data_IF_176356145714
#
_entry.id   IF_176356145714
#
_cell.length_a   1.000
_cell.length_b   1.000
_cell.length_c   1.000
_cell.angle_alpha   90.00
_cell.angle_beta   90.00
_cell.angle_gamma   90.00
#
_symmetry.space_group_name_H-M   'P 1'
#
loop_
_entity.id
_entity.type
_entity.pdbx_description
1 polymer ?
#
# COMPACT_ATOMS: atom_id res chain seq x y z
N UNK A 1 37.58 48.74 9.68
CA UNK A 1 37.86 50.05 8.36
C UNK A 1 38.97 49.86 6.97
N UNK A 2 38.48 48.73 6.01
CA UNK A 2 38.94 49.43 4.81
C UNK A 2 37.56 49.69 4.05
N UNK A 3 37.92 50.62 3.27
CA UNK A 3 36.33 51.07 2.11
C UNK A 3 37.10 50.95 0.63
N UNK A 4 36.18 50.58 0.29
CA UNK A 4 36.04 50.64 -1.40
C UNK A 4 35.05 50.65 -1.62
N UNK A 5 34.69 51.90 -2.05
CA UNK A 5 33.06 52.34 -2.52
C UNK A 5 33.24 52.50 -4.15
N UNK A 6 32.14 51.52 -4.52
CA UNK A 6 31.60 51.98 -5.87
C UNK A 6 30.00 51.35 -5.69
N UNK A 7 29.15 52.55 -6.11
CA UNK A 7 27.43 52.48 -6.12
C UNK A 7 26.96 51.11 -4.99
N UNK A 8 26.59 52.42 -3.77
CA UNK A 8 26.34 51.51 -2.61
C UNK A 8 24.26 51.78 -2.31
N UNK A 9 23.39 50.97 -3.50
CA UNK A 9 22.44 50.87 -3.73
C UNK A 9 22.18 49.56 -2.70
N UNK A 10 22.58 49.44 -1.43
CA UNK A 10 22.35 48.37 -0.67
C UNK A 10 20.41 47.62 -0.28
N UNK A 11 20.59 46.56 -1.58
CA UNK A 11 19.44 46.01 -1.22
C UNK A 11 19.34 44.71 -0.07
N UNK A 12 18.27 45.48 1.09
CA UNK A 12 18.70 44.95 1.97
C UNK A 12 17.53 43.67 2.24
N UNK A 13 18.27 42.32 1.63
CA UNK A 13 17.59 40.97 1.68
C UNK A 13 17.16 41.18 3.27
N UNK A 14 16.13 41.73 3.96
CA UNK A 14 16.09 41.05 5.36
C UNK A 14 15.21 39.35 4.85
N UNK A 15 16.04 38.41 5.13
CA UNK A 15 15.73 37.40 5.33
C UNK A 15 14.88 36.73 6.80
N UNK A 16 13.68 37.29 7.09
CA UNK A 16 13.41 36.99 8.47
C UNK A 16 13.52 35.51 9.25
N UNK A 17 14.73 35.04 9.59
CA UNK A 17 15.53 33.62 10.22
C UNK A 17 14.42 33.93 11.91
N UNK A 18 13.51 32.29 11.39
CA UNK A 18 12.71 31.93 12.14
C UNK A 18 13.09 30.73 12.87
N UNK A 19 13.83 30.69 14.30
CA UNK A 19 14.25 30.53 15.29
C UNK A 19 12.71 30.05 16.01
N UNK A 20 12.62 28.31 15.13
CA UNK A 20 11.56 27.73 16.61
C UNK A 20 12.76 26.75 17.02
N UNK A 21 11.95 26.47 18.49
CA UNK A 21 12.97 25.37 19.56
C UNK A 21 11.95 24.21 18.86
N UNK A 22 12.30 23.57 18.18
CA UNK A 22 11.18 22.19 18.22
C UNK A 22 12.03 20.84 18.79
N UNK A 23 11.49 20.49 20.05
CA UNK A 23 11.48 19.16 20.86
C UNK A 23 11.08 18.36 20.19
N UNK A 24 11.88 16.77 20.21
CA UNK A 24 11.07 15.47 19.64
C UNK A 24 9.53 15.55 20.24
N UNK A 25 9.25 15.66 21.02
CA UNK A 25 8.07 15.70 21.59
C UNK A 25 6.70 17.15 20.55
N UNK A 26 7.21 17.71 20.28
CA UNK A 26 6.53 18.78 19.23
C UNK A 26 6.43 18.26 17.70
N UNK A 27 6.98 17.42 17.05
CA UNK A 27 6.74 17.40 15.64
C UNK A 27 5.29 16.86 15.32
N UNK A 28 4.70 15.95 15.93
CA UNK A 28 3.82 15.16 15.72
C UNK A 28 2.48 16.60 15.76
N UNK A 29 2.94 17.77 16.81
CA UNK A 29 1.82 18.63 16.51
C UNK A 29 1.96 19.39 15.64
N UNK A 30 3.30 19.81 14.44
CA UNK A 30 3.50 20.42 13.74
C UNK A 30 2.59 19.37 12.35
N UNK A 31 2.26 18.51 12.38
CA UNK A 31 1.40 17.56 11.53
C UNK A 31 -0.44 18.18 11.91
N UNK A 32 -0.59 18.37 13.08
CA UNK A 32 -1.92 18.56 13.44
C UNK A 32 -2.24 20.61 13.58
N UNK A 33 -1.09 20.98 13.25
CA UNK A 33 -1.25 22.48 13.60
C UNK A 33 -1.05 23.46 12.21
N UNK A 34 -0.95 23.23 11.29
CA UNK A 34 -0.73 23.37 9.70
C UNK A 34 -1.77 24.49 9.24
N UNK A 35 -1.83 25.56 8.52
CA UNK A 35 -2.68 26.88 7.84
C UNK A 35 -4.19 26.22 7.48
N UNK A 36 -4.79 26.45 8.46
CA UNK A 36 -6.76 26.44 8.69
C UNK A 36 -7.00 27.14 7.25
N UNK A 37 -7.27 26.52 6.28
CA UNK A 37 -8.62 26.90 5.19
C UNK A 37 -9.62 26.38 5.43
N UNK A 38 -10.99 27.45 5.84
CA UNK A 38 -12.27 27.02 6.62
C UNK A 38 -12.56 26.34 5.07
N UNK A 39 -13.89 25.47 6.35
CA UNK A 39 -14.10 23.96 6.00
C UNK A 39 -15.18 23.62 5.64
N UNK A 40 -15.66 24.03 4.22
CA UNK A 40 -16.95 23.25 3.59
C UNK A 40 -17.04 22.37 2.87
N UNK A 41 -16.11 21.95 2.46
CA UNK A 41 -16.47 20.81 1.07
C UNK A 41 -15.83 18.95 1.44
N UNK A 42 -16.88 18.17 1.58
CA UNK A 42 -17.00 17.03 1.00
C UNK A 42 -15.63 16.42 0.93
N UNK A 43 -14.76 16.95 0.06
CA UNK A 43 -13.37 16.07 -0.59
C UNK A 43 -12.26 16.24 0.77
N UNK A 44 -13.18 17.12 1.78
CA UNK A 44 -11.67 16.94 3.37
C UNK A 44 -11.97 15.40 3.85
N UNK A 45 -13.36 14.90 3.51
CA UNK A 45 -13.77 13.41 4.03
C UNK A 45 -13.57 12.28 3.00
N UNK A 46 -13.07 12.44 1.90
CA UNK A 46 -12.45 11.21 1.09
C UNK A 46 -11.86 10.29 1.08
N UNK A 47 -10.57 10.97 2.27
CA UNK A 47 -9.54 10.23 2.69
C UNK A 47 -9.63 10.60 4.22
N UNK A 48 -10.11 9.87 5.14
CA UNK A 48 -10.09 9.75 6.93
C UNK A 48 -8.73 9.58 7.01
N UNK A 49 -7.37 9.83 6.47
CA UNK A 49 -5.82 9.40 7.39
C UNK A 49 -5.62 10.96 7.08
N UNK A 50 -6.17 11.76 6.48
CA UNK A 50 -5.67 13.49 5.85
C UNK A 50 -5.47 14.44 7.26
N UNK A 51 -5.05 15.19 8.21
CA UNK A 51 -4.48 15.43 9.00
C UNK A 51 -4.50 16.94 8.17
N UNK A 52 -4.96 18.14 9.65
CA UNK A 52 -4.29 19.46 8.88
C UNK A 52 -3.08 19.93 9.22
N UNK A 53 -2.23 19.85 8.00
CA UNK A 53 -0.80 19.93 7.86
C UNK A 53 -0.53 20.85 6.45
N UNK A 54 0.69 21.64 6.33
CA UNK A 54 1.09 21.81 5.24
C UNK A 54 1.14 20.70 4.33
N UNK A 55 1.74 19.54 4.36
CA UNK A 55 1.29 18.73 3.34
C UNK A 55 0.51 18.01 2.97
N UNK A 56 -0.60 18.38 3.78
CA UNK A 56 -2.01 18.19 3.73
C UNK A 56 -2.89 19.33 2.79
N UNK A 57 -2.11 20.58 2.99
CA UNK A 57 -2.71 21.66 2.18
C UNK A 57 -2.00 21.25 0.40
N UNK A 58 -0.82 21.27 0.55
CA UNK A 58 -0.28 20.69 -0.87
C UNK A 58 -0.87 19.15 -1.37
N UNK A 59 -1.21 18.85 -0.69
CA UNK A 59 -1.80 17.69 -1.22
C UNK A 59 -3.24 18.08 -2.00
N UNK A 60 -4.16 18.67 -1.17
CA UNK A 60 -5.10 19.28 -1.47
C UNK A 60 -5.31 19.88 -2.43
N UNK A 61 -4.31 21.24 -3.20
CA UNK A 61 -4.23 21.71 -3.74
C UNK A 61 -4.28 21.31 -5.05
N UNK A 62 -2.96 20.35 -4.91
CA UNK A 62 -1.77 19.17 -5.93
C UNK A 62 -3.70 18.38 -6.65
N UNK A 63 -4.13 17.66 -5.34
CA UNK A 63 -5.18 16.68 -5.56
C UNK A 63 -6.73 17.49 -6.79
N UNK A 64 -6.72 19.32 -6.31
CA UNK A 64 -7.71 19.78 -7.39
C UNK A 64 -7.45 20.04 -8.81
N UNK A 65 -6.24 20.34 -8.37
CA UNK A 65 -5.40 20.67 -10.08
C UNK A 65 -5.56 19.33 -11.15
N UNK A 66 -4.94 18.03 -10.60
CA UNK A 66 -4.82 17.03 -10.81
C UNK A 66 -6.39 16.47 -11.68
N UNK A 67 -7.22 16.27 -10.66
CA UNK A 67 -8.90 16.36 -11.20
C UNK A 67 -9.54 17.30 -12.07
N UNK A 68 -9.04 18.23 -11.96
CA UNK A 68 -9.55 19.32 -12.91
C UNK A 68 -9.30 19.21 -14.12
N UNK A 69 -7.92 18.54 -14.49
CA UNK A 69 -7.05 18.39 -15.72
C UNK A 69 -7.64 16.87 -16.17
N UNK A 70 -7.45 15.90 -15.53
CA UNK A 70 -8.24 14.46 -15.70
C UNK A 70 -9.65 15.05 -16.51
N UNK A 71 -10.67 15.88 -15.54
CA UNK A 71 -12.05 15.95 -15.96
C UNK A 71 -11.95 16.87 -17.41
N UNK A 72 -10.93 17.72 -17.45
CA UNK A 72 -10.87 19.02 -18.45
C UNK A 72 -10.37 18.78 -19.89
N UNK A 73 -9.19 18.01 -20.11
CA UNK A 73 -8.14 17.75 -20.57
C UNK A 73 -7.91 16.17 -21.02
N UNK A 74 -8.54 15.60 -20.62
CA UNK A 74 -8.18 13.96 -20.82
C UNK A 74 -9.47 13.32 -21.28
N UNK A 75 -10.42 13.33 -20.29
CA UNK A 75 -11.31 12.72 -20.49
C UNK A 75 -12.49 13.53 -21.49
N UNK A 76 -12.95 12.80 -22.23
CA UNK A 76 -13.77 13.40 -23.34
C UNK A 76 -15.70 14.22 -22.64
N UNK A 77 -16.40 14.75 -22.58
CA UNK A 77 -17.23 15.31 -21.98
C UNK A 77 -18.12 14.15 -21.38
N UNK A 78 -18.68 13.54 -22.48
CA UNK A 78 -19.53 12.27 -21.59
C UNK A 78 -18.90 12.07 -20.19
N UNK A 79 -17.74 11.10 -20.05
CA UNK A 79 -17.30 10.80 -19.26
C UNK A 79 -17.05 11.82 -17.83
N UNK A 80 -16.62 12.84 -18.40
CA UNK A 80 -16.60 14.22 -17.38
C UNK A 80 -17.95 14.79 -16.52
N UNK A 81 -19.03 14.60 -17.45
CA UNK A 81 -20.03 15.02 -17.01
C UNK A 81 -20.76 14.13 -16.37
N UNK A 82 -20.75 12.84 -16.73
CA UNK A 82 -20.83 11.59 -15.97
C UNK A 82 -20.67 11.45 -14.69
N UNK A 83 -19.43 11.81 -14.48
CA UNK A 83 -18.67 11.92 -13.19
C UNK A 83 -19.35 13.17 -12.25
N UNK A 84 -19.29 14.25 -12.73
CA UNK A 84 -19.78 15.32 -12.40
C UNK A 84 -20.99 15.65 -11.78
N UNK A 85 -22.23 15.14 -12.62
CA UNK A 85 -23.75 14.67 -12.44
C UNK A 85 -24.26 13.77 -11.57
N UNK A 86 -22.96 13.05 -10.92
CA UNK A 86 -22.79 11.96 -10.32
C UNK A 86 -23.46 10.34 -10.87
N UNK A 87 -23.80 9.77 -12.10
CA UNK A 87 -24.10 9.01 -12.59
C UNK A 87 -22.93 8.27 -12.26
N UNK A 88 -21.94 8.36 -12.63
CA UNK A 88 -20.98 7.73 -11.99
C UNK A 88 -19.22 8.47 -10.95
N UNK A 89 -18.67 7.42 -10.75
CA UNK A 89 -17.73 8.33 -9.30
C UNK A 89 -16.58 7.62 -9.94
N UNK A 90 -15.82 8.54 -10.19
CA UNK A 90 -14.02 7.53 -10.89
C UNK A 90 -13.14 8.47 -9.79
N UNK A 91 -12.43 7.52 -9.42
CA UNK A 91 -11.75 6.88 -8.06
C UNK A 91 -10.36 7.84 -8.56
N UNK A 92 -9.64 8.21 -7.19
CA UNK A 92 -8.21 8.98 -7.08
C UNK A 92 -8.05 9.69 -8.10
N UNK A 93 -8.71 10.49 -8.57
CA UNK A 93 -8.61 11.63 -9.51
C UNK A 93 -7.25 12.78 -8.92
N UNK A 94 -7.70 12.65 -7.86
CA UNK A 94 -6.18 13.30 -7.28
C UNK A 94 -5.03 13.72 -7.60
N UNK A 95 -4.73 11.78 -8.28
CA UNK A 95 -3.18 11.72 -8.73
C UNK A 95 -3.28 11.22 -10.27
N UNK A 96 -2.50 11.39 -11.22
CA UNK A 96 -2.01 10.82 -12.97
C UNK A 96 -1.18 9.72 -12.85
N UNK A 97 -1.88 9.22 -11.80
CA UNK A 97 -1.28 7.45 -11.89
C UNK A 97 -2.30 5.95 -11.75
N UNK A 98 -1.43 4.79 -11.56
CA UNK A 98 -2.56 3.54 -11.29
C UNK A 98 -3.02 3.58 -10.01
N UNK A 99 -3.86 2.42 -9.64
CA UNK A 99 -4.51 2.85 -8.51
C UNK A 99 -3.79 2.15 -7.06
N UNK A 100 -4.20 0.86 -7.28
CA UNK A 100 -3.37 -0.36 -6.51
C UNK A 100 -2.66 -1.31 -6.91
N UNK A 101 -1.26 -1.43 -6.43
CA UNK A 101 -0.53 -2.53 -6.72
C UNK A 101 0.27 -3.28 -5.52
N UNK A 102 0.24 -4.72 -5.91
CA UNK A 102 1.22 -5.85 -5.48
C UNK A 102 2.49 -6.03 -6.04
N UNK A 103 3.32 -5.98 -4.86
CA UNK A 103 4.62 -5.87 -5.30
C UNK A 103 5.23 -7.35 -4.87
N UNK A 104 6.66 -7.93 -6.20
CA UNK A 104 6.94 -9.22 -5.87
C UNK A 104 7.84 -8.77 -4.12
N UNK A 105 8.05 -9.34 -3.38
CA UNK A 105 9.08 -9.02 -2.17
C UNK A 105 10.07 -10.00 -2.85
N UNK A 106 9.92 -11.52 -3.22
CA UNK A 106 11.04 -11.87 -3.79
C UNK A 106 11.68 -10.93 -5.00
N UNK A 107 11.81 -10.01 -5.26
CA UNK A 107 12.44 -9.49 -6.72
C UNK A 107 13.05 -8.36 -5.65
N UNK A 108 12.60 -8.12 -4.32
CA UNK A 108 13.57 -7.06 -3.65
C UNK A 108 14.61 -7.78 -2.76
N UNK A 109 14.28 -8.79 -2.73
CA UNK A 109 15.26 -9.65 -1.92
C UNK A 109 15.82 -9.98 -2.82
N UNK A 110 15.72 -10.37 -3.92
CA UNK A 110 17.21 -10.22 -5.05
C UNK A 110 17.97 -9.72 -5.93
N UNK A 111 16.75 -8.40 -6.46
CA UNK A 111 17.66 -7.19 -6.34
C UNK A 111 18.16 -5.91 -5.39
N UNK A 112 17.73 -5.87 -4.16
CA UNK A 112 17.71 -4.72 -3.37
C UNK A 112 16.88 -3.84 -4.20
N UNK A 113 17.07 -2.88 -2.76
CA UNK A 113 16.49 -1.48 -3.93
C UNK A 113 17.06 -0.26 -4.19
N UNK A 114 16.51 -0.24 -5.45
CA UNK A 114 17.35 0.76 -6.30
C UNK A 114 16.78 0.44 -7.74
N UNK A 115 17.64 0.90 -8.59
CA UNK A 115 17.74 1.09 -10.28
C UNK A 115 17.05 2.33 -11.00
N UNK A 116 17.10 3.35 -10.14
CA UNK A 116 17.29 4.90 -10.88
C UNK A 116 18.01 5.31 -11.42
N UNK A 117 19.28 5.77 -12.50
CA UNK A 117 20.07 6.21 -12.96
C UNK A 117 20.11 7.67 -11.53
N UNK A 118 21.55 8.06 -11.44
CA UNK A 118 22.00 8.99 -10.46
C UNK A 118 21.28 9.20 -8.63
N UNK A 119 20.64 8.12 -8.35
CA UNK A 119 19.91 8.17 -6.85
C UNK A 119 20.62 6.74 -6.45
N UNK A 120 20.62 6.36 -5.07
CA UNK A 120 21.24 5.75 -4.07
C UNK A 120 20.34 4.77 -4.63
N UNK A 121 21.49 3.28 -4.52
CA UNK A 121 20.92 2.09 -4.59
C UNK A 121 21.70 1.13 -2.98
N UNK A 122 20.65 0.60 -3.02
CA UNK A 122 20.88 -0.65 -1.99
C UNK A 122 21.33 -2.16 -2.63
N UNK A 123 22.14 -3.16 -2.21
CA UNK A 123 22.17 -4.00 -2.61
C UNK A 123 21.15 -5.02 -1.64
N UNK A 124 21.22 -6.87 -2.39
CA UNK A 124 20.30 -7.10 -1.36
C UNK A 124 20.56 -7.27 0.04
N UNK A 125 19.08 -7.42 0.66
CA UNK A 125 19.74 -7.41 2.30
C UNK A 125 20.15 -8.81 2.93
N UNK A 126 21.10 -8.71 3.54
CA UNK A 126 21.91 -9.72 4.32
C UNK A 126 20.90 -10.25 5.49
N UNK A 127 20.31 -9.14 5.99
CA UNK A 127 19.74 -9.70 7.52
C UNK A 127 18.43 -9.15 7.58
N UNK A 128 17.50 -9.31 8.42
CA UNK A 128 16.01 -9.57 8.82
C UNK A 128 15.68 -7.85 8.70
N UNK A 129 16.86 -6.95 9.93
CA UNK A 129 16.84 -5.97 9.69
C UNK A 129 16.82 -5.04 8.95
N UNK A 130 17.55 -5.20 8.11
CA UNK A 130 17.56 -4.80 6.82
C UNK A 130 16.63 -4.67 5.62
N UNK A 131 15.78 -5.91 5.56
CA UNK A 131 14.99 -6.37 4.56
C UNK A 131 13.88 -5.59 5.42
N UNK A 132 13.73 -5.70 6.48
CA UNK A 132 12.55 -4.76 6.85
C UNK A 132 12.74 -3.21 7.02
N UNK A 133 13.61 -2.74 6.85
CA UNK A 133 14.33 -0.95 6.54
C UNK A 133 14.20 -1.19 5.14
N UNK A 134 14.38 -2.26 4.23
CA UNK A 134 13.98 -1.80 2.79
C UNK A 134 13.14 -2.14 1.85
N UNK A 135 11.85 -2.76 3.01
CA UNK A 135 10.43 -2.90 2.85
C UNK A 135 10.03 -1.33 3.09
N UNK A 136 10.56 -0.85 4.35
CA UNK A 136 9.53 0.55 4.91
C UNK A 136 9.71 1.46 3.85
N UNK A 137 11.02 1.78 3.14
CA UNK A 137 11.77 2.39 2.39
C UNK A 137 10.63 1.78 0.98
N UNK A 138 10.60 0.91 0.28
CA UNK A 138 9.93 0.72 -1.14
C UNK A 138 8.65 0.97 -0.41
N UNK A 139 7.92 0.69 0.26
CA UNK A 139 6.45 1.07 0.85
C UNK A 139 6.39 2.14 0.66
N UNK A 140 6.95 3.31 1.37
CA UNK A 140 6.84 4.52 1.57
C UNK A 140 7.18 5.06 0.21
N UNK A 141 7.94 4.75 -0.92
CA UNK A 141 8.34 5.34 -2.41
C UNK A 141 6.80 5.18 -3.32
N UNK A 142 6.54 3.75 -2.95
CA UNK A 142 5.36 3.37 -3.72
C UNK A 142 4.48 4.14 -3.51
N UNK A 143 4.06 4.88 -2.18
CA UNK A 143 2.88 5.11 -2.33
C UNK A 143 2.89 6.27 -2.39
N UNK A 144 3.92 7.45 -2.76
CA UNK A 144 3.89 8.17 -3.94
C UNK A 144 4.00 7.88 -5.27
N UNK A 145 4.11 7.10 -5.73
CA UNK A 145 3.79 7.10 -7.35
C UNK A 145 2.24 6.54 -7.51
N UNK A 146 1.86 6.14 -6.74
CA UNK A 146 0.41 5.09 -6.88
C UNK A 146 -0.62 5.50 -5.68
N UNK A 147 -1.77 5.89 -6.29
CA UNK A 147 -3.13 6.17 -5.42
C UNK A 147 -3.73 6.04 -4.60
N UNK A 148 -3.27 4.18 -4.33
CA UNK A 148 -3.79 3.19 -3.71
C UNK A 148 -3.30 2.50 -3.01
N UNK A 149 -3.89 1.15 -2.32
CA UNK A 149 -2.83 0.33 -1.86
C UNK A 149 -1.65 -0.22 -2.46
N UNK A 150 -0.71 -0.39 -1.60
CA UNK A 150 0.82 -1.00 -1.62
C UNK A 150 0.71 -2.46 -0.73
N UNK A 151 0.84 -3.46 -1.71
CA UNK A 151 0.59 -5.13 -0.97
C UNK A 151 2.09 -5.88 -1.43
N UNK A 152 2.60 -6.50 0.03
CA UNK A 152 3.35 -7.54 -0.32
C UNK A 152 2.82 -9.02 -0.26
N UNK A 153 3.16 -10.01 -0.30
CA UNK A 153 2.49 -11.66 -0.73
C UNK A 153 3.53 -12.03 0.06
N UNK A 154 3.22 -13.23 0.58
CA UNK A 154 3.65 -14.34 1.19
C UNK A 154 5.28 -13.81 2.50
N UNK A 155 4.38 -13.01 3.17
CA UNK A 155 5.62 -11.90 3.93
C UNK A 155 6.26 -13.10 5.22
N UNK A 156 5.70 -13.27 5.89
CA UNK A 156 5.98 -14.51 6.25
C UNK A 156 7.00 -15.82 5.88
N UNK A 157 6.39 -16.09 5.05
CA UNK A 157 7.34 -17.37 4.34
C UNK A 157 8.52 -16.64 3.29
N UNK A 158 8.61 -15.64 3.06
CA UNK A 158 9.95 -15.13 2.49
C UNK A 158 10.83 -14.08 3.59
N UNK A 159 10.23 -13.61 4.88
CA UNK A 159 11.29 -13.45 5.83
C UNK A 159 11.42 -14.52 6.80
N UNK A 160 10.80 -15.99 6.40
CA UNK A 160 11.21 -16.88 7.61
C UNK A 160 12.88 -17.49 7.32
N UNK A 161 13.34 -17.07 5.76
CA UNK A 161 14.67 -17.83 6.04
C UNK A 161 15.71 -16.86 6.44
N UNK A 162 15.55 -15.58 6.47
CA UNK A 162 16.59 -14.63 6.94
C UNK A 162 16.36 -15.04 8.91
N UNK A 163 15.80 -14.90 9.36
CA UNK A 163 15.67 -15.68 10.78
C UNK A 163 16.29 -16.77 10.59
N UNK A 164 16.40 -17.35 10.14
CA UNK A 164 17.13 -19.11 10.19
C UNK A 164 18.56 -18.99 9.73
N UNK A 165 18.99 -17.93 8.79
CA UNK A 165 20.56 -17.90 8.06
C UNK A 165 21.16 -17.12 9.10
N UNK A 166 20.61 -16.50 9.93
CA UNK A 166 21.53 -15.56 11.25
C UNK A 166 21.06 -16.17 12.40
N UNK A 167 20.01 -17.49 12.65
CA UNK A 167 19.70 -18.20 14.04
C UNK A 167 19.14 -17.01 14.99
N UNK A 168 18.33 -16.20 14.32
CA UNK A 168 17.72 -15.31 15.13
C UNK A 168 16.96 -15.68 16.43
N UNK A 169 17.26 -15.13 17.57
CA UNK A 169 15.94 -15.25 18.72
C UNK A 169 15.10 -14.81 18.69
N UNK A 170 13.70 -15.14 19.33
CA UNK A 170 12.52 -14.28 19.39
C UNK A 170 12.80 -13.05 19.57
N UNK A 171 13.44 -12.24 20.43
CA UNK A 171 13.63 -11.34 21.21
C UNK A 171 14.03 -9.92 19.63
N UNK A 172 15.29 -10.62 19.08
CA UNK A 172 15.47 -10.60 17.71
C UNK A 172 14.66 -10.39 16.74
N UNK A 173 13.35 -11.34 16.32
CA UNK A 173 12.71 -11.29 15.40
C UNK A 173 11.75 -9.97 15.80
N UNK A 174 11.01 -10.07 17.04
CA UNK A 174 10.44 -9.02 17.19
C UNK A 174 10.78 -7.66 17.19
N UNK A 175 11.88 -7.65 17.56
CA UNK A 175 12.29 -5.92 17.16
C UNK A 175 12.87 -5.45 16.20
N UNK A 176 12.57 -6.47 15.09
CA UNK A 176 12.84 -6.33 13.43
C UNK A 176 11.32 -6.41 13.01
N UNK A 177 10.64 -6.68 13.70
CA UNK A 177 8.95 -6.40 12.96
C UNK A 177 8.14 -5.79 13.56
N UNK A 178 9.12 -5.11 14.90
CA UNK A 178 8.55 -3.75 15.62
C UNK A 178 8.87 -2.55 14.69
N UNK A 179 9.88 -3.00 14.30
CA UNK A 179 10.62 -1.47 13.68
C UNK A 179 10.09 -1.68 12.31
N UNK A 180 9.11 -2.88 11.86
CA UNK A 180 8.47 -2.97 10.54
C UNK A 180 7.60 -1.95 10.39
N UNK A 181 7.00 -2.73 11.36
CA UNK A 181 5.40 -1.64 11.89
C UNK A 181 5.89 -0.53 12.32
N UNK A 182 5.72 0.26 13.06
CA UNK A 182 5.91 1.34 13.01
C UNK A 182 6.51 2.20 11.69
N UNK A 183 7.18 1.66 11.21
CA UNK A 183 8.23 2.52 10.32
C UNK A 183 7.05 2.38 8.72
N UNK A 184 5.79 1.69 8.70
CA UNK A 184 4.94 2.03 8.18
C UNK A 184 3.92 2.74 8.54
N UNK A 185 3.43 2.81 9.72
CA UNK A 185 2.56 3.62 10.43
C UNK A 185 2.77 5.22 10.89
N UNK A 186 4.07 5.45 10.53
CA UNK A 186 4.66 6.79 10.51
C UNK A 186 4.84 7.50 9.66
N UNK A 187 3.86 8.74 9.34
CA UNK A 187 3.70 9.28 8.62
C UNK A 187 4.97 10.18 8.20
N UNK A 188 5.60 10.05 7.47
CA UNK A 188 7.35 10.70 6.67
C UNK A 188 7.46 11.54 5.62
N UNK A 189 6.30 10.94 4.81
CA UNK A 189 6.49 12.03 3.52
C UNK A 189 5.29 12.37 2.92
N UNK A 190 5.29 13.78 2.07
CA UNK A 190 4.30 14.45 1.58
C UNK A 190 2.98 14.14 1.79
N UNK A 191 2.16 14.43 3.29
CA UNK A 191 1.26 14.08 2.94
C UNK A 191 0.16 13.29 4.54
N UNK A 192 1.45 13.99 5.31
CA UNK A 192 0.69 13.00 6.60
C UNK A 192 0.01 11.93 7.05
N UNK A 193 -0.15 11.17 5.75
CA UNK A 193 -0.78 9.96 5.85
C UNK A 193 0.79 9.07 5.95
N UNK A 194 0.37 7.15 6.97
CA UNK A 194 0.89 6.70 6.83
C UNK A 194 0.43 6.24 5.54
N UNK A 195 1.94 4.94 4.90
CA UNK A 195 1.79 4.15 3.50
C UNK A 195 0.31 3.37 3.78
N UNK A 196 -0.66 3.09 2.72
CA UNK A 196 -1.45 2.38 2.90
C UNK A 196 -1.28 1.43 2.42
N UNK A 197 -0.58 0.10 3.49
CA UNK A 197 0.03 -1.40 2.99
C UNK A 197 -1.28 -2.18 3.28
N UNK A 198 -1.09 -3.70 2.97
CA UNK A 198 -1.50 -4.91 3.00
C UNK A 198 0.02 -5.47 2.72
N UNK A 199 -0.54 -6.77 3.56
CA UNK A 199 0.64 -7.62 3.80
C UNK A 199 -0.61 -9.16 3.73
N UNK A 200 -0.24 -10.32 3.25
CA UNK A 200 -0.73 -11.53 3.10
C UNK A 200 0.39 -12.29 3.76
N UNK A 201 -0.20 -13.11 4.63
CA UNK A 201 0.45 -13.90 5.64
C UNK A 201 0.35 -15.47 5.51
N UNK A 202 0.71 -16.22 5.38
CA UNK A 202 0.68 -17.87 4.46
C UNK A 202 0.33 -18.49 5.31
N UNK A 203 0.55 -18.40 6.85
CA UNK A 203 0.58 -19.14 8.10
C UNK A 203 0.98 -20.71 8.14
N UNK A 204 1.01 -21.38 6.41
CA UNK A 204 1.91 -22.60 6.41
C UNK A 204 2.76 -22.38 5.47
N UNK A 205 3.61 -22.49 5.16
CA UNK A 205 4.62 -22.99 4.07
C UNK A 205 3.72 -23.28 2.77
N UNK A 206 3.46 -22.54 1.62
CA UNK A 206 2.09 -22.86 0.24
C UNK A 206 3.30 -23.72 -0.18
N UNK A 207 2.69 -24.59 -0.92
CA UNK A 207 3.24 -25.48 -1.94
C UNK A 207 3.97 -25.27 -3.19
N UNK A 208 3.93 -24.37 -4.05
CA UNK A 208 4.66 -23.52 -4.81
C UNK A 208 5.56 -22.88 -4.68
N UNK A 209 5.69 -22.67 -3.01
CA UNK A 209 7.04 -21.94 -2.72
C UNK A 209 8.05 -23.09 -1.84
N UNK A 210 7.38 -24.91 -1.46
CA UNK A 210 7.66 -25.33 -0.46
C UNK A 210 8.93 -25.98 -0.91
N UNK A 211 9.29 -26.56 -2.09
CA UNK A 211 10.50 -27.14 -2.44
C UNK A 211 11.41 -26.08 -3.43
N UNK A 212 11.30 -24.75 -3.17
CA UNK A 212 12.33 -23.44 -3.63
C UNK A 212 13.07 -23.46 -2.72
N UNK A 213 14.45 -23.37 -3.29
CA UNK A 213 15.87 -22.80 -2.26
C UNK A 213 15.30 -21.53 -1.80
N UNK A 214 15.90 -21.61 -0.10
CA UNK A 214 15.32 -20.41 0.31
C UNK A 214 15.95 -19.21 -0.24
N UNK A 215 15.93 -18.24 -0.27
CA UNK A 215 16.86 -17.24 -0.65
C UNK A 215 17.26 -16.25 -0.06
N UNK A 216 17.84 -15.64 0.36
CA UNK A 216 18.81 -14.21 1.48
C UNK A 216 19.81 -13.94 0.68
N UNK A 217 20.42 -12.81 0.97
CA UNK A 217 20.83 -12.25 0.08
C UNK A 217 21.08 -12.01 -1.10
N UNK A 218 19.87 -11.98 -2.08
CA UNK A 218 19.84 -12.18 -3.42
C UNK A 218 20.55 -13.21 -3.86
N UNK A 219 20.87 -14.67 -2.68
CA UNK A 219 21.41 -15.88 -3.13
C UNK A 219 20.76 -16.97 -2.90
N UNK A 220 20.51 -17.95 -3.43
CA UNK A 220 20.05 -19.16 -2.99
C UNK A 220 20.58 -20.29 -2.06
N UNK A 221 20.03 -20.48 -1.02
CA UNK A 221 20.54 -21.13 0.56
C UNK A 221 20.91 -22.47 0.28
N UNK A 222 21.00 -23.43 1.07
CA UNK A 222 21.02 -24.89 1.30
C UNK A 222 19.91 -25.77 1.70
N UNK A 223 19.00 -24.76 1.81
CA UNK A 223 17.66 -24.87 2.27
C UNK A 223 16.41 -24.69 1.82
N UNK A 224 15.47 -25.50 2.02
CA UNK A 224 13.90 -24.75 1.27
C UNK A 224 13.37 -24.09 2.00
N UNK A 225 12.60 -23.14 1.51
CA UNK A 225 11.41 -22.52 2.36
C UNK A 225 10.46 -23.50 3.28
N UNK A 226 10.05 -24.66 2.45
CA UNK A 226 9.30 -25.72 3.78
C UNK A 226 10.28 -26.24 4.85
N UNK A 227 11.33 -25.92 5.24
CA UNK A 227 12.24 -26.17 6.17
C UNK A 227 12.49 -25.16 7.26
N UNK A 228 11.49 -24.01 7.07
CA UNK A 228 11.23 -22.45 7.73
C UNK A 228 10.32 -22.62 8.64
N UNK A 229 9.63 -23.44 8.68
CA UNK A 229 8.14 -23.28 9.65
C UNK A 229 8.56 -22.50 10.92
N UNK A 230 9.48 -23.36 11.59
CA UNK A 230 9.28 -22.48 12.90
C UNK A 230 9.74 -21.04 12.79
N UNK A 231 10.42 -20.69 12.10
CA UNK A 231 10.79 -19.41 11.82
C UNK A 231 9.79 -18.94 11.23
N UNK A 232 9.23 -18.92 10.11
CA UNK A 232 7.84 -18.37 10.00
C UNK A 232 6.86 -18.30 11.10
N UNK A 233 6.84 -19.49 12.03
CA UNK A 233 5.84 -19.43 13.39
C UNK A 233 6.21 -18.32 14.15
N UNK A 234 7.43 -18.03 14.57
CA UNK A 234 8.58 -17.18 15.07
C UNK A 234 7.79 -15.56 14.52
N UNK A 235 8.06 -15.22 13.40
CA UNK A 235 7.33 -13.92 12.53
C UNK A 235 6.36 -13.73 13.01
N UNK A 236 5.20 -15.02 12.36
CA UNK A 236 3.77 -14.90 12.95
C UNK A 236 3.45 -14.48 14.20
N UNK A 237 3.92 -15.12 15.34
CA UNK A 237 4.12 -14.51 16.75
C UNK A 237 4.27 -13.29 17.21
N UNK A 238 6.06 -12.54 16.71
CA UNK A 238 6.42 -11.46 16.83
C UNK A 238 4.45 -10.26 16.35
N UNK A 239 4.82 -10.40 15.07
CA UNK A 239 3.89 -9.37 14.68
C UNK A 239 2.10 -9.68 15.11
N UNK A 240 1.89 -10.58 15.45
CA UNK A 240 0.41 -10.53 16.01
C UNK A 240 0.32 -9.51 17.40
N UNK A 241 1.64 -10.37 18.49
CA UNK A 241 1.71 -9.78 19.50
C UNK A 241 2.25 -7.94 19.44
N UNK A 242 3.37 -7.59 18.52
CA UNK A 242 3.12 -6.62 18.32
C UNK A 242 1.74 -5.47 17.96
N UNK A 243 0.72 -6.15 17.01
CA UNK A 243 -0.10 -5.55 16.74
C UNK A 243 -1.49 -5.71 17.72
N UNK A 244 -1.40 -6.52 18.81
CA UNK A 244 -2.10 -6.29 19.79
C UNK A 244 -1.60 -5.68 21.19
N UNK A 245 -0.31 -5.24 20.49
CA UNK A 245 0.56 -4.65 22.10
C UNK A 245 0.08 -2.94 21.45
N UNK A 246 -0.24 -2.83 20.44
CA UNK A 246 -0.58 -1.12 19.81
C UNK A 246 0.55 -0.39 20.11
N UNK A 247 0.43 0.90 19.67
CA UNK A 247 0.66 2.35 20.07
C UNK A 247 1.42 2.34 21.37
N UNK A 248 2.26 3.62 21.68
CA UNK A 248 2.73 3.83 22.96
C UNK A 248 1.42 4.49 23.58
N UNK A 249 0.31 4.99 23.06
CA UNK A 249 -1.12 5.49 23.84
C UNK A 249 -2.02 4.01 23.81
N UNK A 250 -1.09 2.47 23.63
CA UNK A 250 -2.52 1.34 23.51
C UNK A 250 -3.82 1.34 22.15
N UNK A 251 -3.66 1.96 21.32
CA UNK A 251 -4.34 2.26 19.99
C UNK A 251 -3.37 1.02 19.13
N UNK A 252 -4.63 0.62 18.60
CA UNK A 252 -3.93 -0.50 17.20
C UNK A 252 -3.38 0.23 15.99
N UNK A 253 -2.40 -0.62 15.63
CA UNK A 253 -2.04 -0.08 14.17
C UNK A 253 -3.05 -0.29 13.45
N UNK A 254 -3.03 0.94 12.23
CA UNK A 254 -4.07 0.97 11.08
C UNK A 254 -3.45 -0.14 9.80
N UNK A 255 -1.68 -0.03 9.66
CA UNK A 255 -1.10 -0.58 8.98
C UNK A 255 0.09 -1.36 9.44
N UNK A 256 0.69 -2.20 8.69
CA UNK A 256 0.02 -3.04 7.46
C UNK A 256 -1.32 -3.67 7.56
N UNK A 257 -2.13 -3.17 6.60
CA UNK A 257 -3.04 -4.10 7.14
C UNK A 257 -3.08 -6.34 6.45
N UNK A 258 -3.48 -6.90 7.90
CA UNK A 258 -3.16 -8.51 7.55
C UNK A 258 -3.89 -9.02 6.98
N UNK A 259 -3.90 -9.69 6.44
CA UNK A 259 -4.84 -10.84 5.50
C UNK A 259 -3.92 -12.50 5.56
N UNK A 260 -4.31 -13.18 6.70
CA UNK A 260 -4.31 -14.57 6.88
C UNK A 260 -4.71 -15.31 5.62
N UNK A 261 -4.20 -16.26 4.91
CA UNK A 261 -4.92 -17.37 4.49
C UNK A 261 -5.51 -19.00 5.40
N UNK A 262 -6.96 -19.24 5.66
CA UNK A 262 -7.12 -20.14 5.90
C UNK A 262 -7.86 -21.36 4.51
N UNK A 263 -6.73 -22.12 4.70
CA UNK A 263 -7.17 -23.55 4.24
C UNK A 263 -7.88 -24.92 4.80
N UNK A 264 -8.20 -25.98 4.10
CA UNK A 264 -8.66 -26.96 4.48
C UNK A 264 -7.89 -27.17 5.56
N UNK A 265 -6.77 -27.11 5.66
CA UNK A 265 -5.37 -28.18 6.45
C UNK A 265 -5.33 -27.28 7.77
N UNK A 266 -5.73 -25.61 7.80
CA UNK A 266 -6.15 -24.90 9.07
C UNK A 266 -5.96 -25.64 10.38
N UNK A 267 -4.93 -25.82 11.32
CA UNK A 267 -4.97 -26.02 12.38
C UNK A 267 -5.95 -25.43 13.10
N UNK A 268 -7.22 -25.98 13.71
CA UNK A 268 -7.76 -25.08 14.66
C UNK A 268 -7.66 -25.68 15.86
N UNK A 269 -6.49 -26.49 16.23
CA UNK A 269 -5.87 -26.67 17.76
C UNK A 269 -5.46 -25.36 18.86
N UNK A 270 -5.21 -25.69 20.06
CA UNK A 270 -5.34 -24.27 20.84
C UNK A 270 -3.78 -24.30 21.04
N UNK A 271 -2.93 -23.51 20.14
CA UNK A 271 -1.94 -23.00 19.60
C UNK A 271 -1.70 -21.99 20.34
N UNK A 272 -0.26 -21.21 21.20
CA UNK A 272 0.08 -19.88 20.82
C UNK A 272 -0.52 -19.08 20.14
N UNK A 273 -0.17 -19.35 18.98
CA UNK A 273 -0.32 -18.40 17.37
C UNK A 273 -1.75 -18.57 17.11
N UNK A 274 -2.93 -19.54 17.26
CA UNK A 274 -3.92 -19.66 16.93
C UNK A 274 -4.90 -18.66 18.06
N UNK A 275 -4.33 -18.51 19.24
CA UNK A 275 -5.05 -17.84 20.51
C UNK A 275 -4.75 -16.22 20.03
N UNK A 276 -3.12 -16.10 20.10
CA UNK A 276 -2.86 -14.48 19.62
C UNK A 276 -3.69 -14.34 18.02
N UNK A 277 -4.33 -14.86 17.47
CA UNK A 277 -4.77 -14.69 16.07
C UNK A 277 -5.96 -14.13 16.01
N UNK A 278 -6.75 -14.92 17.22
CA UNK A 278 -8.18 -14.73 17.58
C UNK A 278 -8.27 -13.62 18.67
N UNK A 279 -7.29 -14.07 19.35
CA UNK A 279 -7.30 -12.42 20.54
C UNK A 279 -7.26 -10.87 19.77
N UNK A 280 -6.42 -11.01 19.14
CA UNK A 280 -6.19 -9.90 17.75
C UNK A 280 -7.27 -9.27 16.92
N UNK A 281 -7.96 -10.25 16.80
CA UNK A 281 -9.31 -10.36 16.04
C UNK A 281 -10.39 -9.82 16.55
N UNK A 282 -10.49 -10.69 18.03
CA UNK A 282 -11.65 -10.10 19.08
C UNK A 282 -11.59 -8.72 19.25
N UNK A 283 -10.48 -8.11 19.82
CA UNK A 283 -9.86 -7.12 20.27
C UNK A 283 -9.71 -6.08 19.13
N UNK A 284 -9.67 -6.01 17.47
CA UNK A 284 -9.73 -5.12 16.74
C UNK A 284 -10.18 -5.33 15.60
N UNK A 285 -10.69 -6.51 15.64
CA UNK A 285 -11.69 -6.93 13.89
C UNK A 285 -10.63 -6.94 13.21
N UNK A 286 -9.12 -7.11 13.20
CA UNK A 286 -7.80 -7.68 12.18
C UNK A 286 -7.58 -8.80 12.80
N UNK A 287 -6.68 -9.40 11.95
CA UNK A 287 -6.74 -9.58 10.36
C UNK A 287 -7.92 -9.77 9.32
N UNK A 288 -7.94 -9.54 7.80
CA UNK A 288 -8.66 -10.10 7.18
C UNK A 288 -8.19 -11.44 6.95
N UNK A 289 -9.60 -12.45 6.93
CA UNK A 289 -8.97 -14.00 6.54
C UNK A 289 -9.08 -14.39 5.00
N UNK A 290 -8.31 -14.49 4.32
CA UNK A 290 -8.74 -15.29 2.91
C UNK A 290 -9.11 -16.46 2.77
N UNK A 291 -10.24 -16.99 3.18
CA UNK A 291 -11.31 -18.18 3.36
C UNK A 291 -10.74 -19.02 1.86
N UNK A 292 -10.01 -20.15 1.88
CA UNK A 292 -10.16 -21.28 0.95
C UNK A 292 -10.88 -22.79 1.03
N UNK A 293 -11.44 -22.51 2.65
CA UNK A 293 -12.05 -24.08 2.77
C UNK A 293 -13.26 -24.64 1.90
N UNK A 294 -13.50 -23.39 1.86
CA UNK A 294 -15.29 -24.26 0.81
C UNK A 294 -14.85 -23.39 -0.72
N UNK A 295 -13.52 -23.32 -1.06
CA UNK A 295 -13.10 -22.95 -2.19
C UNK A 295 -12.32 -24.28 -3.18
N UNK A 296 -12.78 -24.05 -4.45
CA UNK A 296 -11.34 -24.90 -5.19
C UNK A 296 -9.84 -23.97 -5.79
N UNK A 297 -10.05 -23.25 -5.07
CA UNK A 297 -8.65 -22.52 -5.01
C UNK A 297 -7.99 -23.08 -4.23
N UNK A 298 -6.66 -22.76 -4.32
CA UNK A 298 -5.25 -22.93 -3.16
C UNK A 298 -4.94 -21.33 -2.87
N UNK A 299 -3.83 -20.99 -1.92
CA UNK A 299 -3.58 -19.53 -1.47
C UNK A 299 -2.37 -19.35 -2.61
N UNK A 300 -1.88 -20.46 -3.43
CA UNK A 300 -1.07 -19.80 -4.64
C UNK A 300 -1.55 -19.64 -6.05
N UNK A 301 -2.98 -19.40 -6.12
CA UNK A 301 -3.77 -19.27 -7.11
C UNK A 301 -4.86 -18.14 -6.76
N UNK A 302 -4.53 -16.89 -6.03
CA UNK A 302 -4.94 -15.57 -5.64
C UNK A 302 -3.82 -15.41 -4.83
N UNK A 303 -3.21 -14.02 -5.25
CA UNK A 303 -2.87 -12.98 -4.56
C UNK A 303 -3.31 -11.67 -4.00
N UNK A 304 -3.76 -11.28 -2.67
CA UNK A 304 -4.54 -10.27 -2.95
C UNK A 304 -3.81 -8.82 -2.47
N UNK A 305 -4.36 -8.19 -3.72
CA UNK A 305 -3.21 -7.02 -4.22
C UNK A 305 -3.30 -5.82 -3.71
N UNK A 306 -4.97 -5.95 -2.76
CA UNK A 306 -5.02 -4.48 -2.26
C UNK A 306 -6.45 -5.15 -0.89
N UNK A 307 -6.68 -4.23 -0.44
CA UNK A 307 -8.08 -4.48 0.75
C UNK A 307 -9.39 -5.82 -0.03
N UNK A 308 -9.65 -5.43 -1.27
CA UNK A 308 -10.37 -6.55 -1.54
C UNK A 308 -10.48 -6.87 -3.34
N UNK A 309 -9.15 -6.65 -3.68
CA UNK A 309 -8.74 -7.14 -5.11
C UNK A 309 -8.43 -8.56 -5.53
N UNK A 310 -9.10 -9.46 -5.63
CA UNK A 310 -9.10 -10.57 -5.79
C UNK A 310 -8.65 -10.97 -7.42
N UNK A 311 -7.24 -11.46 -7.69
CA UNK A 311 -7.39 -11.73 -9.12
C UNK A 311 -6.74 -13.41 -9.24
N UNK A 312 -7.66 -13.92 -10.02
CA UNK A 312 -7.51 -15.16 -10.17
C UNK A 312 -6.25 -15.36 -11.52
N UNK A 313 -4.80 -16.14 -10.75
CA UNK A 313 -3.84 -16.17 -11.58
C UNK A 313 -4.13 -17.17 -12.67
N UNK A 314 -5.25 -18.07 -12.31
CA UNK A 314 -5.50 -18.77 -13.46
C UNK A 314 -5.55 -18.79 -15.15
N UNK A 315 -6.44 -17.26 -14.73
CA UNK A 315 -6.59 -16.83 -15.90
C UNK A 315 -5.01 -15.46 -16.52
N UNK A 316 -4.70 -14.96 -15.33
CA UNK A 316 -3.42 -14.26 -15.85
C UNK A 316 -2.25 -14.94 -16.32
N UNK A 317 -1.81 -15.84 -15.63
CA UNK A 317 -0.99 -17.12 -16.28
C UNK A 317 -0.70 -17.74 -17.57
N UNK A 318 -2.18 -17.74 -17.82
CA UNK A 318 -2.68 -17.83 -19.86
C UNK A 318 -2.04 -16.45 -20.23
N UNK A 319 -1.79 -15.15 -19.73
CA UNK A 319 -1.54 -14.11 -20.65
C UNK A 319 0.10 -13.39 -20.44
N UNK A 320 0.69 -14.04 -19.03
CA UNK A 320 1.95 -13.69 -19.02
C UNK A 320 3.44 -14.49 -18.84
N UNK A 321 4.03 -14.76 -19.51
CA UNK A 321 5.12 -16.04 -19.83
C UNK A 321 6.11 -15.05 -18.95
N UNK A 322 6.17 -14.94 -18.12
CA UNK A 322 7.76 -14.46 -17.21
C UNK A 322 8.13 -15.66 -15.87
N UNK A 323 8.86 -15.50 -15.40
CA UNK A 323 9.95 -15.97 -14.45
C UNK A 323 9.38 -16.33 -13.15
N UNK A 324 8.74 -14.66 -13.01
CA UNK A 324 7.81 -14.72 -11.57
C UNK A 324 6.59 -15.19 -12.24
N UNK A 325 5.83 -15.22 -11.03
CA UNK A 325 4.33 -16.00 -10.38
C UNK A 325 3.73 -14.60 -10.95
N UNK A 326 2.88 -14.05 -11.96
CA UNK A 326 2.22 -13.17 -12.91
C UNK A 326 0.99 -12.99 -11.70
N UNK A 327 1.05 -13.02 -10.39
CA UNK A 327 0.62 -12.79 -9.31
C UNK A 327 1.15 -12.03 -8.58
N UNK A 328 2.09 -11.25 -8.48
CA UNK A 328 2.84 -11.01 -7.74
C UNK A 328 3.03 -9.09 -8.17
N UNK A 329 3.21 -9.06 -9.04
CA UNK A 329 3.00 -7.91 -9.91
C UNK A 329 1.80 -7.07 -10.81
N UNK A 330 0.89 -7.29 -9.94
CA UNK A 330 -0.30 -7.01 -10.41
C UNK A 330 -1.28 -6.28 -9.39
N UNK A 331 -2.17 -5.23 -10.37
CA UNK A 331 -3.00 -3.92 -9.70
C UNK A 331 -3.69 -3.42 -9.98
N UNK A 332 -4.69 -2.92 -9.85
CA UNK A 332 -5.48 -1.84 -10.50
C UNK A 332 -5.19 -0.49 -11.36
N UNK A 333 -5.42 -0.39 -12.66
CA UNK A 333 -5.40 1.13 -13.16
C UNK A 333 -6.25 1.85 -12.56
N UNK A 334 -7.62 1.35 -11.86
CA UNK A 334 -8.38 2.84 -11.44
C UNK A 334 -10.03 1.85 -11.15
N UNK A 335 -10.64 2.25 -10.65
CA UNK A 335 -12.03 1.81 -9.86
C UNK A 335 -13.11 3.10 -10.31
N UNK A 336 -13.83 2.25 -11.14
CA UNK A 336 -15.36 3.28 -11.44
C UNK A 336 -16.34 2.74 -10.75
N UNK A 337 -17.32 3.52 -9.82
CA UNK A 337 -18.49 3.18 -9.05
C UNK A 337 -19.49 3.61 -9.87
N UNK A 338 -20.62 2.88 -10.11
CA UNK A 338 -21.80 3.33 -10.82
C UNK A 338 -22.60 3.81 -9.39
N UNK A 339 -23.77 4.78 -9.48
CA UNK A 339 -25.03 5.27 -8.49
C UNK A 339 -26.31 4.05 -9.02
N UNK A 340 -26.00 3.75 -8.89
CA UNK A 340 -27.13 2.30 -8.93
C UNK A 340 -28.18 2.53 -8.24
N UNK A 341 -28.31 3.66 -6.59
CA UNK A 341 -29.39 4.16 -6.31
C UNK A 341 -30.33 5.52 -6.97
N UNK A 342 -29.17 6.16 -7.71
CA UNK A 342 -29.79 7.15 -8.61
C UNK A 342 -30.22 6.81 -10.07
N UNK A 343 -29.49 5.88 -10.60
CA UNK A 343 -29.93 4.67 -11.90
C UNK A 343 -31.91 4.25 -11.83
N UNK A 344 -31.32 3.64 -10.53
CA UNK A 344 -32.61 3.07 -10.20
C UNK A 344 -33.86 4.48 -10.07
N UNK A 345 -33.43 5.33 -9.50
CA UNK A 345 -34.61 6.37 -9.10
C UNK A 345 -34.95 6.80 -10.49
N UNK A 346 -34.07 6.74 -11.84
CA UNK A 346 -34.47 7.55 -12.71
C UNK A 346 -34.96 7.08 -13.55
N UNK A 347 -35.14 5.60 -13.78
CA UNK A 347 -35.36 4.96 -14.85
C UNK A 347 -36.88 4.66 -14.43
N UNK A 348 -37.18 4.64 -15.82
CA UNK A 348 -39.24 4.62 -15.82
C UNK A 348 -39.67 3.36 -15.47
N UNK A 349 -38.96 1.93 -16.02
CA UNK A 349 -38.86 0.71 -15.94
C UNK A 349 -38.05 -0.29 -16.02
N UNK A 350 -37.75 -1.37 -15.82
CA UNK A 350 -36.81 -2.09 -16.01
C UNK A 350 -35.79 -2.43 -17.20
N UNK A 351 -36.42 -2.13 -18.37
CA UNK A 351 -35.82 -2.23 -19.50
C UNK A 351 -34.80 -0.68 -19.93
N UNK A 352 -35.23 0.30 -19.34
CA UNK A 352 -35.03 1.84 -19.23
C UNK A 352 -33.93 1.60 -18.17
N UNK A 353 -33.90 1.12 -17.33
CA UNK A 353 -32.68 0.91 -16.22
C UNK A 353 -31.59 -0.23 -16.93
N UNK A 354 -31.99 -1.06 -17.54
CA UNK A 354 -31.14 -1.91 -18.39
C UNK A 354 -30.49 -0.85 -19.45
N UNK A 355 -30.99 -0.58 -20.16
CA UNK A 355 -30.49 0.62 -21.26
C UNK A 355 -29.46 1.38 -20.88
N UNK A 356 -29.76 2.44 -19.57
CA UNK A 356 -28.90 3.10 -18.97
C UNK A 356 -27.89 2.56 -18.40
N UNK A 357 -28.03 1.65 -18.22
CA UNK A 357 -26.56 0.82 -17.15
C UNK A 357 -25.55 0.13 -17.51
N UNK A 358 -26.00 -0.15 -19.10
CA UNK A 358 -25.48 -0.29 -20.64
C UNK A 358 -24.60 0.92 -20.90
N UNK A 359 -25.17 2.09 -20.93
CA UNK A 359 -24.27 2.74 -21.42
C UNK A 359 -23.50 3.67 -20.21
N UNK A 360 -23.86 3.75 -18.52
CA UNK A 360 -22.65 4.10 -17.94
C UNK A 360 -21.62 2.95 -17.86
N UNK A 361 -21.78 1.61 -18.00
CA UNK A 361 -21.19 0.39 -18.19
C UNK A 361 -19.69 1.10 -19.16
N UNK A 362 -20.44 1.46 -20.73
CA UNK A 362 -19.58 1.75 -21.46
C UNK A 362 -18.88 3.02 -21.32
N UNK A 363 -19.35 4.05 -20.57
CA UNK A 363 -18.31 5.54 -19.92
C UNK A 363 -17.25 4.54 -19.19
N UNK A 364 -17.56 3.76 -18.32
CA UNK A 364 -16.99 3.36 -17.05
C UNK A 364 -15.58 2.18 -17.67
N UNK A 365 -16.12 1.45 -18.78
CA UNK A 365 -14.88 0.91 -19.20
C UNK A 365 -14.50 1.96 -20.36
N UNK A 366 -14.75 2.94 -20.78
CA UNK A 366 -13.88 3.74 -22.04
C UNK A 366 -13.07 4.83 -21.05
N UNK A 367 -13.54 4.45 -19.37
CA UNK A 367 -12.62 6.00 -19.05
C UNK A 367 -11.67 4.77 -18.09
N UNK A 368 -11.81 3.78 -18.00
CA UNK A 368 -10.15 3.26 -17.65
C UNK A 368 -9.21 2.91 -18.36
N UNK A 369 -9.89 2.52 -19.81
CA UNK A 369 -9.31 2.37 -20.76
C UNK A 369 -8.34 3.45 -21.65
N UNK A 370 -8.92 4.88 -21.07
CA UNK A 370 -8.29 6.12 -21.24
C UNK A 370 -7.36 6.30 -20.60
N UNK A 371 -7.42 6.25 -19.30
CA UNK A 371 -6.19 6.37 -17.76
C UNK A 371 -5.32 5.05 -18.22
N UNK A 372 -5.49 3.77 -18.64
CA UNK A 372 -4.84 2.88 -19.06
C UNK A 372 -3.43 3.40 -19.88
N UNK A 373 -4.52 3.49 -21.20
CA UNK A 373 -3.44 4.15 -22.30
C UNK A 373 -2.74 5.07 -22.10
N UNK A 374 -3.05 6.46 -21.40
CA UNK A 374 -2.16 7.37 -20.68
C UNK A 374 -1.10 7.16 -19.72
N UNK A 375 -1.45 6.49 -18.48
CA UNK A 375 -0.43 6.10 -17.76
C UNK A 375 0.66 5.13 -18.38
N UNK A 376 -0.10 4.33 -19.62
CA UNK A 376 1.28 3.40 -20.01
C UNK A 376 2.23 4.06 -21.06
N UNK A 377 1.70 5.44 -21.29
CA UNK A 377 2.52 6.43 -22.52
C UNK A 377 3.53 7.37 -21.40
N UNK A 378 2.73 7.56 -20.32
CA UNK A 378 4.01 8.17 -19.26
C UNK A 378 5.25 7.12 -18.63
N UNK A 379 4.86 5.98 -18.40
CA UNK A 379 5.51 5.02 -18.23
C UNK A 379 6.87 4.51 -18.88
N UNK A 380 6.42 4.74 -20.39
CA UNK A 380 7.13 4.01 -21.32
C UNK A 380 8.61 5.70 -21.36
#
# INVERSE_FOLDING_TARGET
QSSHRIGDRRVFLYSPVLVMHIGIHHILVVQDGGVHVPNEDWRVKENSTITYSVGGLILSNSGAVTANYWLSEIYDQEIANAHRDCDIHIHDLSMLTGYCAGWSLMQLIQEGLGGIKGKISSSPAKHLSVLCNQMVNFLGIMQNEWAGAQAFSSFDTYLAPFVRADNLSYREVKQCIESFIFGVNTPSRWGTQAPFTNITLDWTVPDDLAEMPAIVAGKPQDYRYKDCKKEMDMINRAFIETMIEGDADGRGFQYPIPTYSITKDFDWSETENNRLLFEMTSKYGTPYFSNYVNSDMKPSDVRSMCCRLRLDLRELRKKSGGFFGSGESTGSIGVVTLNMPRLAYLSMNEEDFFTRLDRLMDLSARSLKIKRNLVSKLLD
#
